data_IF_749354316250
#
_entry.id   IF_749354316250
#
_cell.length_a   1.000
_cell.length_b   1.000
_cell.length_c   1.000
_cell.angle_alpha   90.00
_cell.angle_beta   90.00
_cell.angle_gamma   90.00
#
_symmetry.space_group_name_H-M   'P 1'
#
loop_
_entity.id
_entity.type
_entity.pdbx_description
1 polymer ?
#
# COMPACT_ATOMS: atom_id res chain seq x y z
N UNK A 1 -43.02 8.05 -6.28
CA UNK A 1 -42.09 7.19 -7.14
C UNK A 1 -40.48 8.01 -6.43
N UNK A 2 -40.34 8.90 -5.87
CA UNK A 2 -39.57 10.04 -5.65
C UNK A 2 -38.11 9.50 -5.11
N UNK A 3 -38.35 8.64 -4.01
CA UNK A 3 -37.28 8.21 -3.06
C UNK A 3 -36.36 7.63 -3.76
N UNK A 4 -36.48 6.56 -4.30
CA UNK A 4 -35.74 5.50 -5.73
C UNK A 4 -34.54 6.48 -6.59
N UNK A 5 -35.45 7.00 -6.97
CA UNK A 5 -34.34 8.08 -8.06
C UNK A 5 -33.08 9.14 -7.08
N UNK A 6 -33.71 9.52 -6.17
CA UNK A 6 -32.94 10.24 -4.84
C UNK A 6 -31.84 9.65 -4.44
N UNK A 7 -31.89 8.46 -4.29
CA UNK A 7 -30.45 7.33 -3.54
C UNK A 7 -30.00 6.66 -4.74
N UNK A 8 -30.32 6.63 -5.93
CA UNK A 8 -29.19 6.09 -7.21
C UNK A 8 -28.87 7.80 -7.48
N UNK A 9 -29.04 8.56 -7.96
CA UNK A 9 -28.44 10.17 -7.81
C UNK A 9 -27.18 10.37 -6.66
N UNK A 10 -27.76 10.36 -5.18
CA UNK A 10 -26.56 9.91 -4.38
C UNK A 10 -25.47 9.04 -4.61
N UNK A 11 -25.75 7.52 -5.15
CA UNK A 11 -24.62 6.67 -5.04
C UNK A 11 -23.89 7.12 -6.28
N UNK A 12 -24.58 7.87 -7.55
CA UNK A 12 -23.91 8.68 -8.34
C UNK A 12 -22.84 10.00 -8.57
N UNK A 13 -23.42 10.33 -7.54
CA UNK A 13 -22.54 11.85 -6.72
C UNK A 13 -21.54 11.05 -6.12
N UNK A 14 -21.74 10.54 -5.13
CA UNK A 14 -20.57 9.76 -4.34
C UNK A 14 -19.32 9.03 -5.01
N UNK A 15 -19.52 8.09 -6.15
CA UNK A 15 -19.19 7.49 -7.05
C UNK A 15 -18.08 8.06 -7.79
N UNK A 16 -18.37 9.49 -8.50
CA UNK A 16 -18.16 10.72 -9.18
C UNK A 16 -17.24 11.45 -8.53
N UNK A 17 -17.26 11.79 -7.04
CA UNK A 17 -16.29 12.07 -5.87
C UNK A 17 -15.43 11.16 -5.37
N UNK A 18 -15.39 10.04 -5.33
CA UNK A 18 -14.50 9.30 -4.82
C UNK A 18 -13.58 8.58 -6.56
N UNK A 19 -14.26 8.94 -7.65
CA UNK A 19 -13.52 8.85 -9.23
C UNK A 19 -12.52 9.95 -9.27
N UNK A 20 -13.37 11.31 -9.11
CA UNK A 20 -12.01 12.19 -9.13
C UNK A 20 -11.22 12.54 -8.27
N UNK A 21 -11.18 11.72 -6.71
CA UNK A 21 -10.09 11.84 -6.19
C UNK A 21 -9.03 10.71 -6.31
N UNK A 22 -9.88 10.13 -6.99
CA UNK A 22 -8.75 8.74 -7.93
C UNK A 22 -8.05 9.04 -8.99
N UNK A 23 -8.29 9.84 -9.94
CA UNK A 23 -7.70 10.15 -10.57
C UNK A 23 -6.93 11.04 -10.51
N UNK A 24 -7.23 11.67 -9.24
CA UNK A 24 -5.67 13.15 -8.98
C UNK A 24 -5.17 11.96 -8.11
N UNK A 25 -5.20 11.19 -7.80
CA UNK A 25 -4.01 9.99 -7.17
C UNK A 25 -3.34 9.56 -8.32
N UNK A 26 -3.91 9.02 -9.34
CA UNK A 26 -3.72 8.51 -10.21
C UNK A 26 -2.63 9.47 -11.61
N UNK A 27 -2.95 11.04 -11.29
CA UNK A 27 -2.63 12.15 -11.91
C UNK A 27 -1.03 12.37 -11.32
N UNK A 28 -1.25 12.51 -10.00
CA UNK A 28 0.07 12.41 -8.72
C UNK A 28 0.65 11.35 -8.81
N UNK A 29 0.56 10.21 -9.11
CA UNK A 29 1.01 8.55 -9.28
C UNK A 29 1.67 8.53 -10.76
N UNK A 30 2.53 8.76 -10.72
CA UNK A 30 3.41 8.66 -12.69
C UNK A 30 4.13 6.95 -11.60
N UNK A 31 3.85 5.98 -11.37
CA UNK A 31 4.26 4.80 -11.57
C UNK A 31 4.95 4.19 -12.65
N UNK A 32 6.06 4.45 -12.37
CA UNK A 32 7.64 4.16 -13.80
C UNK A 32 8.78 5.25 -13.30
N UNK A 33 7.92 6.65 -12.85
CA UNK A 33 8.83 7.78 -12.17
C UNK A 33 8.82 7.67 -11.15
N UNK A 34 9.00 6.46 -9.96
CA UNK A 34 9.74 6.57 -8.73
C UNK A 34 10.28 7.98 -8.39
N UNK A 35 9.71 9.21 -7.96
CA UNK A 35 10.10 10.19 -7.65
C UNK A 35 10.25 10.14 -6.29
N UNK A 36 11.55 10.22 -6.18
CA UNK A 36 11.67 10.31 -4.77
C UNK A 36 11.02 9.55 -3.72
N UNK A 37 12.03 9.35 -2.62
CA UNK A 37 11.50 8.53 -1.32
C UNK A 37 10.22 8.66 -0.98
N UNK A 38 9.91 9.99 -1.20
CA UNK A 38 8.70 10.30 -0.24
C UNK A 38 7.42 9.53 -1.05
N UNK A 39 7.96 9.66 -2.50
CA UNK A 39 6.52 9.15 -3.54
C UNK A 39 6.00 7.56 -3.42
N UNK A 40 7.34 6.90 -2.60
CA UNK A 40 7.44 5.37 -2.66
C UNK A 40 6.92 5.31 -1.12
N UNK A 41 7.10 5.92 0.16
CA UNK A 41 6.14 6.01 1.32
C UNK A 41 5.01 6.18 1.04
N UNK A 42 4.02 7.28 -0.17
CA UNK A 42 2.98 7.73 0.01
C UNK A 42 2.58 6.73 -0.38
N UNK A 43 2.97 5.93 -1.54
CA UNK A 43 2.19 4.38 -2.04
C UNK A 43 2.06 3.47 -1.27
N UNK A 44 3.28 3.00 -0.40
CA UNK A 44 3.04 2.27 0.57
C UNK A 44 2.16 2.49 1.39
N UNK A 45 1.44 3.70 2.02
CA UNK A 45 0.49 4.03 3.27
C UNK A 45 -0.80 3.90 2.45
N UNK A 46 -0.69 4.35 1.29
CA UNK A 46 -2.18 4.05 0.46
C UNK A 46 -2.94 2.97 0.53
N UNK A 47 -1.75 2.25 -0.13
CA UNK A 47 -2.23 0.95 -0.11
C UNK A 47 -2.16 0.04 1.15
N UNK A 48 -1.44 0.53 2.24
CA UNK A 48 -1.86 -0.16 3.88
C UNK A 48 -3.53 1.12 4.13
N UNK A 49 -4.17 1.73 3.65
CA UNK A 49 -5.33 2.30 3.93
C UNK A 49 -6.61 0.86 2.97
N UNK A 50 -5.65 0.99 1.88
CA UNK A 50 -6.56 -0.17 0.95
C UNK A 50 -7.08 -1.17 2.04
N UNK A 51 -5.90 -1.91 2.59
CA UNK A 51 -6.09 -3.26 2.96
C UNK A 51 -6.31 -3.39 4.22
N UNK A 52 -6.75 -2.59 5.07
CA UNK A 52 -7.58 -1.70 6.44
C UNK A 52 -8.94 -2.01 5.70
N UNK A 53 -9.27 -0.75 4.80
CA UNK A 53 -10.62 -1.33 4.69
C UNK A 53 -11.27 -2.28 4.00
N UNK A 54 -10.39 -3.17 3.16
CA UNK A 54 -10.73 -4.49 2.93
C UNK A 54 -10.92 -5.24 4.08
N UNK A 55 -10.28 -5.14 5.27
CA UNK A 55 -10.24 -5.88 6.55
C UNK A 55 -11.66 -5.57 7.57
N UNK A 56 -11.73 -4.70 7.44
CA UNK A 56 -13.13 -3.97 7.85
C UNK A 56 -14.48 -4.40 7.17
N UNK A 57 -13.76 -4.54 5.66
CA UNK A 57 -15.25 -4.97 4.95
C UNK A 57 -15.20 -6.25 4.97
N UNK A 58 -14.28 -7.30 5.32
CA UNK A 58 -14.42 -8.86 5.28
C UNK A 58 -14.68 -9.13 6.98
N UNK A 59 -14.12 -8.34 8.13
CA UNK A 59 -15.21 -8.29 9.17
C UNK A 59 -16.70 -8.04 9.40
N UNK A 60 -17.18 -7.23 8.59
CA UNK A 60 -18.42 -7.33 8.55
C UNK A 60 -19.42 -8.08 7.64
N UNK A 61 -18.68 -8.44 6.65
CA UNK A 61 -18.94 -9.71 6.06
C UNK A 61 -19.17 -10.76 6.79
N UNK A 62 -18.58 -11.32 8.17
CA UNK A 62 -18.35 -12.17 8.73
C UNK A 62 -19.16 -12.45 9.74
N UNK A 63 -20.00 -10.87 9.87
CA UNK A 63 -21.12 -10.62 10.68
C UNK A 63 -22.66 -10.92 9.90
N UNK A 64 -23.18 -12.69 10.64
CA UNK A 64 -24.42 -12.34 10.06
C UNK A 64 -25.03 -10.82 10.05
N UNK A 65 -26.03 -10.74 8.64
CA UNK A 65 -26.68 -9.48 8.58
C UNK A 65 -27.73 -10.11 8.93
N UNK A 66 -28.95 -8.84 9.61
CA UNK A 66 -30.08 -9.34 10.65
C UNK A 66 -31.30 -8.16 9.73
N UNK A 67 -32.20 -8.43 8.80
CA UNK A 67 -32.67 -7.70 7.59
C UNK A 67 -33.79 -6.45 8.31
N UNK A 68 -33.40 -5.95 9.81
CA UNK A 68 -33.92 -4.21 9.84
C UNK A 68 -32.68 -3.72 9.80
N UNK A 69 -31.22 -3.64 9.21
CA UNK A 69 -30.04 -2.71 9.04
C UNK A 69 -29.49 -3.12 8.35
N UNK A 70 -29.90 -4.06 6.81
CA UNK A 70 -29.13 -4.13 6.04
C UNK A 70 -30.21 -3.31 4.67
N UNK A 71 -29.90 -1.79 4.96
CA UNK A 71 -30.29 -1.00 3.49
C UNK A 71 -28.98 -0.56 3.18
N UNK A 72 -29.47 -0.44 1.11
CA UNK A 72 -28.25 0.07 0.94
C UNK A 72 -27.66 1.52 0.99
N UNK A 73 -28.31 2.01 1.67
CA UNK A 73 -28.17 3.78 2.06
C UNK A 73 -27.14 3.52 3.81
N UNK A 74 -27.34 2.56 4.31
CA UNK A 74 -26.48 2.17 5.35
C UNK A 74 -24.50 1.61 4.96
N UNK A 75 -24.81 0.58 3.84
CA UNK A 75 -23.83 -0.23 3.55
C UNK A 75 -22.77 1.16 2.77
N UNK A 76 -23.47 1.92 2.34
CA UNK A 76 -23.17 3.16 1.40
C UNK A 76 -22.28 3.73 2.93
N UNK A 77 -23.10 4.55 3.76
CA UNK A 77 -22.63 5.02 4.85
C UNK A 77 -21.02 4.16 5.70
N UNK A 78 -21.43 3.08 5.57
CA UNK A 78 -20.46 2.22 6.38
C UNK A 78 -19.06 2.31 5.34
N UNK A 79 -19.39 2.28 4.36
CA UNK A 79 -18.31 2.31 3.33
C UNK A 79 -17.61 3.30 3.33
N UNK A 80 -17.88 4.43 3.09
CA UNK A 80 -17.40 5.74 3.55
C UNK A 80 -16.63 5.92 5.26
N UNK A 81 -17.27 5.65 5.99
CA UNK A 81 -16.90 5.89 7.15
C UNK A 81 -15.81 4.97 7.52
N UNK A 82 -15.75 3.61 6.90
CA UNK A 82 -14.30 2.28 6.84
C UNK A 82 -13.55 2.75 6.07
N UNK A 83 -13.38 3.29 5.07
CA UNK A 83 -12.83 4.66 4.12
C UNK A 83 -11.60 5.35 4.60
N UNK A 84 -12.25 6.41 5.57
CA UNK A 84 -11.88 7.40 5.95
C UNK A 84 -11.38 6.96 7.58
N UNK A 85 -11.63 5.95 8.11
CA UNK A 85 -10.54 5.30 9.39
C UNK A 85 -9.76 4.19 8.45
N UNK A 86 -9.70 3.94 7.98
CA UNK A 86 -8.90 3.21 7.14
C UNK A 86 -7.83 4.13 7.13
N UNK A 87 -8.20 5.20 6.11
CA UNK A 87 -7.00 6.67 5.68
C UNK A 87 -6.10 6.84 7.18
N UNK A 88 -7.27 7.43 7.83
CA UNK A 88 -6.61 7.75 9.47
C UNK A 88 -5.86 6.68 9.67
N UNK A 89 -5.75 5.51 9.93
CA UNK A 89 -5.03 4.57 10.80
C UNK A 89 -3.99 4.51 9.98
N UNK A 90 -3.75 4.05 8.63
CA UNK A 90 -2.17 4.36 7.82
C UNK A 90 -1.58 5.69 7.95
N UNK A 91 -2.17 6.70 7.94
CA UNK A 91 -1.48 7.95 7.77
C UNK A 91 -0.68 7.76 9.55
N UNK A 92 -1.34 7.70 10.92
CA UNK A 92 -1.29 7.50 12.26
C UNK A 92 -0.47 6.61 12.34
N UNK A 93 0.89 5.48 12.03
CA UNK A 93 1.96 4.51 12.52
C UNK A 93 0.97 3.46 12.30
N UNK A 94 0.20 2.82 11.27
CA UNK A 94 -0.79 2.08 11.19
C UNK A 94 -0.62 0.73 11.79
N UNK A 95 -0.78 -0.52 11.46
CA UNK A 95 -0.18 -1.83 11.05
C UNK A 95 1.00 -2.22 10.88
N UNK A 96 1.81 -1.60 10.26
CA UNK A 96 3.47 -1.77 9.81
C UNK A 96 3.29 -2.28 7.94
N UNK A 97 2.27 -3.10 7.71
CA UNK A 97 1.95 -3.24 6.43
C UNK A 97 2.65 -2.06 5.22
N UNK A 98 2.47 -0.65 5.43
CA UNK A 98 2.82 0.31 4.93
C UNK A 98 4.13 0.13 4.62
N UNK A 99 4.77 -0.57 5.93
CA UNK A 99 6.54 0.22 6.22
C UNK A 99 6.86 -1.16 5.36
N UNK A 100 6.57 -2.30 5.30
CA UNK A 100 6.66 -3.96 4.46
C UNK A 100 7.14 -3.29 3.18
N UNK A 101 5.62 -2.54 2.61
CA UNK A 101 5.71 -2.34 1.21
C UNK A 101 6.74 -1.73 0.92
N UNK A 102 6.74 -0.69 1.73
CA UNK A 102 7.67 0.73 1.23
C UNK A 102 9.29 0.09 1.10
N UNK A 103 9.78 -0.66 2.29
CA UNK A 103 10.72 -1.77 2.41
C UNK A 103 10.74 -2.59 0.68
N UNK A 104 10.40 -3.15 0.38
CA UNK A 104 9.93 -3.88 -0.70
C UNK A 104 10.37 -2.91 -1.59
N UNK A 105 9.92 -2.12 -2.14
CA UNK A 105 9.58 -1.15 -3.08
C UNK A 105 11.04 -0.37 -2.82
N UNK A 106 11.67 0.28 -2.21
CA UNK A 106 13.08 0.32 -2.00
C UNK A 106 13.77 -0.42 -2.24
N UNK A 107 14.13 -1.55 -2.10
CA UNK A 107 15.01 -2.85 -3.10
C UNK A 107 14.71 -3.02 -3.92
N UNK A 108 13.62 -3.07 -4.59
CA UNK A 108 13.23 -2.93 -6.08
C UNK A 108 13.87 -1.23 -6.93
N UNK A 109 13.77 -0.02 -6.29
CA UNK A 109 14.22 0.76 -6.75
C UNK A 109 15.71 0.56 -6.96
N UNK A 110 16.67 0.43 -5.99
CA UNK A 110 17.76 0.44 -5.81
C UNK A 110 18.18 -0.58 -6.66
N UNK A 111 17.87 -1.63 -7.03
CA UNK A 111 18.09 -3.08 -7.73
C UNK A 111 17.86 -2.05 -9.53
N UNK A 112 16.86 -1.58 -9.45
CA UNK A 112 16.35 -1.07 -11.26
C UNK A 112 17.53 0.03 -10.98
N UNK A 113 17.83 1.21 -10.45
CA UNK A 113 19.03 1.86 -10.13
C UNK A 113 20.60 0.89 -10.56
N UNK A 114 21.04 0.07 -10.21
CA UNK A 114 21.93 -0.76 -10.45
C UNK A 114 22.83 -0.56 -9.31
N UNK A 115 21.97 -0.25 -8.30
CA UNK A 115 23.02 0.33 -6.83
C UNK A 115 23.28 -0.77 -5.81
N UNK A 116 22.58 -2.32 -6.28
CA UNK A 116 22.41 -3.74 -5.51
C UNK A 116 23.54 -4.49 -6.25
N UNK A 117 25.29 -4.67 -5.91
CA UNK A 117 25.85 -5.43 -5.57
C UNK A 117 27.16 -5.21 -5.40
N UNK A 118 27.49 -4.15 -4.37
CA UNK A 118 28.50 -4.32 -3.46
C UNK A 118 28.31 -5.06 -2.29
N UNK A 119 28.75 -6.65 -2.67
CA UNK A 119 28.88 -8.18 -1.76
C UNK A 119 29.67 -8.22 -1.41
N UNK A 120 29.94 -7.56 0.16
CA UNK A 120 31.28 -7.97 1.12
C UNK A 120 31.67 -9.17 0.73
N UNK A 121 32.20 -9.56 -0.38
CA UNK A 121 32.92 -10.53 -0.52
C UNK A 121 34.46 -10.12 -0.33
N UNK A 122 34.44 -9.90 1.11
CA UNK A 122 35.95 -9.23 1.68
C UNK A 122 36.52 -10.82 2.24
N UNK A 123 37.68 -11.28 1.34
CA UNK A 123 38.90 -11.79 1.35
C UNK A 123 38.86 -12.81 2.77
N UNK A 124 38.86 -14.20 2.00
CA UNK A 124 39.31 -15.38 2.23
C UNK A 124 40.62 -14.62 2.03
N UNK A 125 41.57 -14.37 3.04
CA UNK A 125 43.26 -14.22 2.46
C UNK A 125 44.16 -16.03 2.49
N UNK A 126 43.60 -16.52 1.26
CA UNK A 126 44.40 -17.81 1.59
C UNK A 126 46.04 -17.37 0.82
N UNK A 127 46.83 -16.71 1.89
CA UNK A 127 47.98 -17.26 2.13
C UNK A 127 48.72 -17.74 1.28
N UNK A 128 49.07 -18.12 0.12
CA UNK A 128 50.07 -18.78 -0.87
C UNK A 128 51.42 -18.49 -0.36
N UNK A 129 51.70 -19.50 0.91
CA UNK A 129 53.26 -19.71 1.46
C UNK A 129 53.68 -20.34 0.13
N UNK A 130 54.02 -19.25 -0.70
CA UNK A 130 55.60 -19.93 -1.20
C UNK A 130 56.49 -20.58 -0.12
N UNK A 131 56.33 -21.63 -0.42
CA UNK A 131 57.72 -22.60 0.55
C UNK A 131 58.66 -23.19 -0.52
N UNK A 132 59.92 -22.12 -1.04
CA UNK A 132 61.06 -22.68 -1.76
C UNK A 132 62.32 -22.11 -0.97
N UNK A 133 62.23 -23.21 0.26
CA UNK A 133 63.54 -23.13 1.18
C UNK A 133 64.20 -24.05 0.92
N UNK A 134 65.20 -23.62 0.02
CA UNK A 134 66.20 -24.67 -0.63
C UNK A 134 67.49 -25.12 1.04
N UNK A 135 67.88 -26.08 0.96
CA UNK A 135 68.94 -26.77 1.90
C UNK A 135 68.42 -26.45 3.25
N UNK A 136 68.64 -27.76 4.26
CA UNK A 136 70.00 -28.73 4.27
C UNK A 136 69.29 -30.53 4.35
#
# INVERSE_FOLDING_TARGET
MDSIKSAQIQNTLFNQLTEKNLERMRGQSKFGKLGSDKDMEKVARDFESVFVNKLFESMRKAIPKSGLFDSSAMEMYQSMMDQEMAKNMSERKGMGLGEMVYKDLSKMDKILRGEALSSSTSQIPMTLKTGNELGE
#
